data_IF_873384224228
#
_entry.id   IF_873384224228
#
_cell.length_a   1.000
_cell.length_b   1.000
_cell.length_c   1.000
_cell.angle_alpha   90.00
_cell.angle_beta   90.00
_cell.angle_gamma   90.00
#
_symmetry.space_group_name_H-M   'P 1'
#
loop_
_entity.id
_entity.type
_entity.pdbx_description
1 polymer ?
#
# COMPACT_ATOMS: atom_id res chain seq x y z
N UNK A 1 26.02 7.26 49.95
CA UNK A 1 25.10 8.30 48.75
C UNK A 1 26.23 9.04 47.93
N UNK A 2 26.09 9.05 46.11
CA UNK A 2 26.71 9.64 45.49
C UNK A 2 28.32 9.40 45.32
N UNK A 3 28.55 9.05 43.85
CA UNK A 3 28.33 9.12 42.37
C UNK A 3 28.91 8.35 41.51
N UNK A 4 28.06 8.45 40.10
CA UNK A 4 28.78 8.09 38.94
C UNK A 4 29.73 8.58 38.51
N UNK A 5 30.53 7.93 37.66
CA UNK A 5 31.27 8.22 36.66
C UNK A 5 31.93 7.21 36.00
N UNK A 6 31.34 7.05 34.36
CA UNK A 6 31.35 6.25 32.68
C UNK A 6 33.23 6.31 32.37
N UNK A 7 33.58 5.69 31.69
CA UNK A 7 34.20 6.33 30.44
C UNK A 7 33.82 5.62 29.25
N UNK A 8 32.90 6.34 28.93
CA UNK A 8 32.85 6.03 27.45
C UNK A 8 33.91 5.85 26.56
N UNK A 9 33.91 4.89 25.44
CA UNK A 9 34.56 5.09 24.05
C UNK A 9 34.16 3.89 23.50
N UNK A 10 34.43 4.35 21.82
CA UNK A 10 33.51 4.46 20.73
C UNK A 10 34.03 3.22 19.75
N UNK A 11 33.49 2.59 18.95
CA UNK A 11 34.27 1.82 17.85
C UNK A 11 32.46 0.96 17.79
N UNK A 12 31.80 0.49 16.33
CA UNK A 12 31.82 1.53 15.34
C UNK A 12 30.09 1.30 14.32
N UNK A 13 30.14 2.24 13.39
CA UNK A 13 28.89 2.10 12.88
C UNK A 13 28.39 0.89 11.79
N UNK A 14 27.33 0.40 11.44
CA UNK A 14 26.88 -0.48 10.06
C UNK A 14 27.16 -1.88 10.71
N UNK A 15 26.38 -2.48 11.31
CA UNK A 15 25.81 -3.56 11.22
C UNK A 15 24.01 -3.78 10.78
N UNK A 16 24.08 -3.16 9.24
CA UNK A 16 22.46 -2.99 8.71
C UNK A 16 22.37 -4.58 8.07
N UNK A 17 21.96 -5.15 9.57
CA UNK A 17 21.26 -6.96 9.11
C UNK A 17 20.15 -6.37 8.05
N UNK A 18 20.42 -7.14 6.76
CA UNK A 18 19.81 -7.19 5.42
C UNK A 18 18.62 -8.60 6.35
N UNK A 19 17.95 -8.29 7.26
CA UNK A 19 16.58 -9.07 7.21
C UNK A 19 15.77 -8.37 6.53
N UNK A 20 15.29 -9.79 5.78
CA UNK A 20 13.44 -9.40 4.83
C UNK A 20 12.78 -8.47 5.76
N UNK A 21 11.91 -8.18 6.03
CA UNK A 21 11.37 -7.47 7.32
C UNK A 21 10.60 -8.21 6.57
N UNK A 22 10.14 -9.50 7.39
CA UNK A 22 9.06 -10.21 7.84
C UNK A 22 8.06 -9.43 9.10
N UNK A 23 7.73 -8.97 8.64
CA UNK A 23 6.53 -7.96 9.78
C UNK A 23 5.53 -8.81 9.90
N UNK A 24 5.56 -9.15 11.53
CA UNK A 24 4.94 -9.95 12.43
C UNK A 24 3.60 -10.21 11.57
N UNK A 25 2.69 -11.05 11.82
CA UNK A 25 1.70 -12.24 11.10
C UNK A 25 0.55 -11.03 12.31
N UNK A 26 0.46 -9.79 12.68
CA UNK A 26 -0.51 -9.19 12.78
C UNK A 26 -1.66 -9.37 12.23
N UNK A 27 -2.65 -9.27 12.62
CA UNK A 27 -4.30 -8.75 12.03
C UNK A 27 -4.22 -7.43 11.11
N UNK A 28 -3.10 -6.72 11.10
CA UNK A 28 -3.14 -5.27 11.04
C UNK A 28 -3.39 -5.27 9.35
N UNK A 29 -3.25 -3.77 8.68
CA UNK A 29 -3.47 -3.80 7.41
C UNK A 29 -3.00 -2.08 7.14
N UNK A 30 -1.85 -2.37 6.13
CA UNK A 30 -1.24 -1.60 6.01
C UNK A 30 -1.67 0.01 4.96
N UNK A 31 -1.83 1.16 4.98
CA UNK A 31 -1.70 2.00 3.77
C UNK A 31 -0.57 1.80 3.06
N UNK A 32 -0.87 1.82 1.65
CA UNK A 32 -0.09 1.79 0.38
C UNK A 32 -0.32 2.42 -0.20
N UNK A 33 0.50 3.64 -0.81
CA UNK A 33 0.05 4.82 -1.94
C UNK A 33 0.46 3.95 -3.07
N UNK A 34 -0.61 4.48 -3.91
CA UNK A 34 -0.25 3.79 -5.54
C UNK A 34 -0.37 5.26 -6.70
N UNK A 35 0.61 4.93 -7.25
CA UNK A 35 0.74 5.43 -8.63
C UNK A 35 0.23 4.40 -9.46
N UNK A 36 -0.79 4.79 -10.20
CA UNK A 36 -1.13 4.11 -11.60
C UNK A 36 -0.38 4.25 -12.75
N UNK A 37 -0.03 2.95 -13.58
CA UNK A 37 0.38 2.74 -15.10
C UNK A 37 -0.81 3.59 -16.12
N UNK A 38 -0.71 4.69 -16.44
CA UNK A 38 -1.29 5.53 -17.39
C UNK A 38 -2.91 4.82 -17.85
N UNK A 39 -4.08 4.77 -18.11
CA UNK A 39 -5.32 4.08 -17.56
C UNK A 39 -5.44 2.97 -17.29
N UNK A 40 -4.17 1.95 -16.36
CA UNK A 40 -4.61 0.77 -16.77
C UNK A 40 -4.80 0.80 -14.42
N UNK A 41 -5.63 1.38 -14.39
CA UNK A 41 -5.84 1.33 -12.56
C UNK A 41 -6.35 0.01 -12.73
N UNK A 42 -7.52 -0.68 -13.64
CA UNK A 42 -8.25 -1.75 -13.35
C UNK A 42 -6.92 -2.66 -13.02
N UNK A 43 -5.79 -2.81 -13.59
CA UNK A 43 -4.89 -4.12 -13.46
C UNK A 43 -3.93 -4.20 -12.57
N UNK A 44 -3.69 -2.84 -11.77
CA UNK A 44 -2.93 -2.40 -10.92
C UNK A 44 -3.47 -2.99 -9.87
N UNK A 45 -5.05 -2.85 -9.57
CA UNK A 45 -5.39 -2.96 -8.39
C UNK A 45 -5.74 -4.64 -8.17
N UNK A 46 -6.03 -5.15 -9.63
CA UNK A 46 -6.24 -6.75 -10.01
C UNK A 46 -4.51 -7.13 -9.24
N UNK A 47 -3.66 -6.77 -10.01
CA UNK A 47 -2.66 -7.62 -9.39
C UNK A 47 -2.05 -7.39 -7.90
N UNK A 48 -2.39 -6.27 -7.40
CA UNK A 48 -2.44 -6.17 -6.09
C UNK A 48 -3.61 -7.11 -5.11
N UNK A 49 -4.79 -7.69 -5.56
CA UNK A 49 -5.50 -8.16 -5.57
C UNK A 49 -5.36 -10.15 -5.21
N UNK A 50 -4.65 -10.48 -6.39
CA UNK A 50 -4.24 -11.78 -6.71
C UNK A 50 -2.89 -11.78 -5.60
N UNK A 51 -2.24 -10.93 -5.37
CA UNK A 51 -0.81 -11.31 -4.32
C UNK A 51 -1.47 -10.82 -2.84
N UNK A 52 -2.28 -10.33 -2.41
CA UNK A 52 -2.59 -9.62 -0.78
C UNK A 52 -4.15 -9.47 -1.15
N UNK A 53 -4.83 -9.40 0.09
CA UNK A 53 -6.02 -8.95 0.63
C UNK A 53 -5.95 -7.75 0.49
N UNK A 54 -6.65 -6.86 -0.18
CA UNK A 54 -6.90 -5.69 -0.35
C UNK A 54 -8.26 -5.70 0.83
N UNK A 55 -8.81 -4.76 1.38
CA UNK A 55 -10.05 -4.25 2.15
C UNK A 55 -10.79 -3.28 1.57
N UNK A 56 -10.00 -2.14 1.08
CA UNK A 56 -10.57 -1.14 1.03
C UNK A 56 -9.43 -0.25 -0.18
N UNK A 57 -9.56 0.54 -1.34
CA UNK A 57 -9.58 1.33 -2.43
C UNK A 57 -9.69 2.57 -2.23
N UNK A 58 -9.25 3.45 -2.67
CA UNK A 58 -9.31 4.94 -3.62
C UNK A 58 -8.31 5.22 -4.37
N UNK A 59 -9.27 5.88 -5.60
CA UNK A 59 -8.35 6.08 -6.66
C UNK A 59 -8.96 7.71 -6.94
N UNK A 60 -8.08 8.70 -6.87
CA UNK A 60 -8.09 10.10 -7.24
C UNK A 60 -9.08 10.14 -8.50
N UNK A 61 -10.03 11.12 -8.51
CA UNK A 61 -10.73 11.64 -9.95
C UNK A 61 -10.01 12.62 -10.76
N UNK A 62 -8.64 12.92 -10.23
CA UNK A 62 -8.19 14.26 -11.15
C UNK A 62 -6.67 13.47 -11.37
N UNK A 63 -6.07 12.85 -10.50
CA UNK A 63 -4.65 12.54 -10.54
C UNK A 63 -5.06 11.00 -10.75
N UNK A 64 -3.41 10.49 -11.75
CA UNK A 64 -3.21 9.04 -11.39
C UNK A 64 -2.74 8.46 -10.39
N UNK A 65 -3.28 8.37 -8.87
CA UNK A 65 -3.07 8.57 -8.05
C UNK A 65 -4.23 7.66 -6.91
N UNK A 66 -3.45 6.82 -6.02
CA UNK A 66 -4.46 6.59 -4.87
C UNK A 66 -3.75 6.18 -3.64
N UNK A 67 -4.67 5.18 -3.01
CA UNK A 67 -4.50 4.38 -2.07
C UNK A 67 -4.89 3.25 -1.79
N UNK A 68 -4.24 2.10 -1.11
CA UNK A 68 -5.15 0.85 -0.96
C UNK A 68 -4.97 0.84 0.66
N UNK A 69 -5.59 0.11 1.28
CA UNK A 69 -5.12 -0.65 2.79
C UNK A 69 -5.48 -2.49 2.38
N UNK A 70 -4.07 -2.85 2.45
CA UNK A 70 -3.70 -4.08 2.29
C UNK A 70 -3.37 -4.77 3.58
N UNK A 71 -3.37 -6.37 3.32
CA UNK A 71 -2.63 -7.03 4.46
C UNK A 71 -1.02 -6.57 3.83
N UNK A 72 -0.12 -6.35 4.56
CA UNK A 72 0.87 -6.12 4.64
C UNK A 72 2.11 -7.67 3.88
N UNK A 73 3.13 -7.34 2.86
CA UNK A 73 3.79 -8.52 2.30
C UNK A 73 4.56 -7.90 1.91
N UNK A 74 5.81 -8.31 1.49
CA UNK A 74 7.21 -8.42 0.92
C UNK A 74 6.92 -7.47 -0.36
N UNK A 75 7.89 -6.53 -0.55
CA UNK A 75 7.51 -5.59 -1.39
C UNK A 75 8.12 -6.53 -2.95
N UNK A 76 8.83 -7.41 -2.57
CA UNK A 76 9.51 -8.49 -3.73
C UNK A 76 8.66 -9.13 -4.85
N UNK A 77 6.98 -9.42 -3.57
CA UNK A 77 5.80 -10.36 -4.10
C UNK A 77 4.78 -8.90 -4.78
N UNK A 78 4.98 -7.69 -4.55
CA UNK A 78 4.46 -6.80 -5.28
C UNK A 78 5.09 -5.91 -6.18
N UNK A 79 6.79 -6.28 -6.38
CA UNK A 79 7.48 -6.25 -7.38
C UNK A 79 7.00 -6.95 -9.27
N UNK A 80 6.21 -7.99 -9.21
CA UNK A 80 5.33 -7.73 -10.30
C UNK A 80 4.36 -7.38 -10.89
N UNK A 81 3.83 -6.47 -9.51
CA UNK A 81 2.64 -5.30 -9.83
C UNK A 81 3.14 -4.27 -10.47
N UNK A 82 4.67 -3.92 -10.19
CA UNK A 82 5.01 -2.44 -10.50
C UNK A 82 5.85 -2.65 -11.70
N UNK A 83 5.84 -1.56 -12.59
CA UNK A 83 6.33 -1.26 -14.16
C UNK A 83 5.49 -1.36 -15.58
N UNK A 84 4.46 -2.83 -15.33
CA UNK A 84 3.57 -2.89 -16.25
C UNK A 84 1.81 -2.63 -15.81
N UNK A 85 1.45 -2.32 -14.37
CA UNK A 85 0.39 -2.25 -14.29
C UNK A 85 0.40 -1.41 -13.25
N UNK A 86 1.21 -0.88 -12.18
CA UNK A 86 1.00 0.12 -11.63
C UNK A 86 2.88 1.12 -11.57
N UNK A 87 2.56 2.15 -11.91
CA UNK A 87 4.26 3.01 -11.75
C UNK A 87 4.53 2.95 -10.59
N UNK A 88 4.10 3.15 -9.48
CA UNK A 88 5.05 2.83 -8.37
C UNK A 88 3.76 2.41 -7.07
N UNK A 89 4.54 2.14 -5.99
CA UNK A 89 3.88 1.51 -4.86
C UNK A 89 4.65 1.63 -3.57
N UNK A 90 4.07 2.63 -2.64
CA UNK A 90 4.78 2.89 -1.37
C UNK A 90 4.00 2.88 -0.44
N UNK A 91 4.75 1.85 0.68
CA UNK A 91 3.79 2.45 1.84
C UNK A 91 4.37 3.86 2.25
N UNK A 92 3.44 4.26 2.89
CA UNK A 92 3.21 5.64 3.47
C UNK A 92 4.58 5.52 4.74
N UNK A 93 5.15 6.98 4.42
CA UNK A 93 6.29 7.56 5.11
C UNK A 93 6.17 7.12 6.64
N UNK A 94 5.24 7.30 7.17
CA UNK A 94 4.66 7.10 8.44
C UNK A 94 4.32 5.73 8.82
N UNK A 95 4.75 4.53 8.10
CA UNK A 95 4.03 3.70 8.10
C UNK A 95 2.47 3.02 8.42
N UNK A 96 2.19 3.75 8.17
CA UNK A 96 0.29 4.11 8.88
C UNK A 96 -0.24 2.69 8.69
N UNK A 97 -0.47 1.83 9.42
CA UNK A 97 -1.07 0.29 10.43
C UNK A 97 -2.30 0.75 11.00
N UNK A 98 -2.90 0.14 10.79
CA UNK A 98 -4.44 -0.20 11.60
C UNK A 98 -4.64 -1.55 11.94
N UNK A 99 -5.12 -2.15 12.84
CA UNK A 99 -5.85 -3.05 13.41
C UNK A 99 -7.30 -3.22 12.46
N UNK A 100 -7.14 -4.58 11.35
CA UNK A 100 -8.29 -5.13 10.63
C UNK A 100 -9.53 -4.64 11.54
N UNK A 101 -10.66 -3.84 10.57
CA UNK A 101 -11.81 -3.92 11.26
C UNK A 101 -12.50 -5.33 11.13
N UNK A 102 -13.17 -5.57 12.22
CA UNK A 102 -14.02 -7.16 12.06
C UNK A 102 -15.10 -7.00 11.56
N UNK A 103 -15.34 -8.09 10.41
CA UNK A 103 -16.12 -8.38 9.64
C UNK A 103 -15.91 -7.68 8.36
N UNK A 104 -14.66 -6.93 8.26
CA UNK A 104 -14.68 -6.17 6.93
C UNK A 104 -14.37 -7.57 5.95
N UNK A 105 -15.21 -7.68 4.73
CA UNK A 105 -14.42 -8.54 3.97
C UNK A 105 -13.37 -8.20 2.93
N UNK A 106 -12.51 -8.85 2.29
CA UNK A 106 -11.56 -8.29 1.78
C UNK A 106 -12.25 -8.04 0.50
N UNK A 107 -11.95 -6.70 -0.72
CA UNK A 107 -12.32 -5.99 -1.82
C UNK A 107 -11.85 -7.03 -2.90
N UNK A 108 -13.16 -7.91 -3.67
CA UNK A 108 -13.53 -8.50 -4.81
C UNK A 108 -12.55 -7.94 -6.43
N UNK A 109 -12.42 -8.48 -7.04
CA UNK A 109 -12.10 -8.30 -8.55
C UNK A 109 -13.63 -7.48 -9.36
N UNK A 110 -14.96 -8.34 -8.41
CA UNK A 110 -15.88 -7.75 -8.76
C UNK A 110 -16.13 -6.39 -8.31
N UNK A 111 -15.48 -5.88 -7.21
CA UNK A 111 -15.84 -5.09 -6.66
C UNK A 111 -15.28 -3.70 -7.25
N UNK A 112 -14.44 -3.83 -7.49
CA UNK A 112 -12.93 -3.14 -8.61
C UNK A 112 -13.93 -3.00 -9.71
N UNK A 113 -14.24 -3.75 -10.68
CA UNK A 113 -14.86 -3.13 -11.75
C UNK A 113 -16.02 -2.48 -11.67
N UNK A 114 -16.98 -2.83 -10.61
CA UNK A 114 -18.05 -2.14 -10.29
C UNK A 114 -17.42 -0.45 -9.89
N UNK A 115 -16.70 -0.59 -9.01
CA UNK A 115 -16.50 0.95 -8.37
C UNK A 115 -16.20 1.95 -10.13
N UNK A 116 -15.31 1.16 -10.73
CA UNK A 116 -14.53 1.67 -12.00
C UNK A 116 -15.42 2.21 -13.12
N UNK A 117 -16.62 1.23 -13.19
CA UNK A 117 -18.13 1.26 -13.91
C UNK A 117 -18.55 2.97 -13.25
N UNK A 118 -18.41 2.86 -12.00
CA UNK A 118 -19.34 3.97 -11.81
C UNK A 118 -18.39 5.39 -12.00
N UNK A 119 -17.11 5.63 -11.68
CA UNK A 119 -16.28 6.19 -12.00
C UNK A 119 -16.54 6.89 -13.12
N UNK A 120 -16.31 6.19 -14.19
CA UNK A 120 -16.34 6.23 -15.57
C UNK A 120 -17.35 6.92 -16.45
N UNK A 121 -18.90 6.25 -15.30
CA UNK A 121 -20.13 7.23 -15.38
C UNK A 121 -20.24 8.56 -14.84
N UNK A 122 -19.43 8.93 -13.94
CA UNK A 122 -19.63 10.00 -13.51
C UNK A 122 -18.92 11.23 -14.26
N UNK A 123 -18.02 11.01 -15.02
CA UNK A 123 -16.48 11.34 -15.65
C UNK A 123 -17.54 11.76 -17.05
N UNK A 124 -18.39 10.72 -17.53
CA UNK A 124 -18.99 11.34 -18.69
C UNK A 124 -20.36 11.86 -18.68
N UNK A 125 -20.54 12.56 -17.34
CA UNK A 125 -21.89 13.15 -16.73
C UNK A 125 -21.49 14.61 -16.94
N UNK A 126 -20.27 14.69 -16.38
CA UNK A 126 -19.50 16.20 -16.48
C UNK A 126 -19.61 16.78 -17.72
N UNK A 127 -20.65 18.72 -17.73
CA UNK A 127 -20.10 18.87 -18.49
C UNK A 127 -19.36 20.16 -19.00
N UNK A 128 -18.52 19.48 -20.07
CA UNK A 128 -17.53 20.38 -20.73
C UNK A 128 -18.23 22.09 -20.33
N UNK A 129 -17.67 22.94 -19.74
CA UNK A 129 -17.88 23.81 -19.63
C UNK A 129 -16.93 25.01 -20.82
#
# INVERSE_FOLDING_TARGET
MNGLKSPTSPLSPFAATDSPQIWPASNNIALVEIKFADSRSYDCLKCLAEHTELFFFYRSEVERSGYVWMRPVLLTILSSCVGMHCSSLSYNENGMQMRRPVGLPPVTTIDIILSLVMFNKRNTKAPHT
#
